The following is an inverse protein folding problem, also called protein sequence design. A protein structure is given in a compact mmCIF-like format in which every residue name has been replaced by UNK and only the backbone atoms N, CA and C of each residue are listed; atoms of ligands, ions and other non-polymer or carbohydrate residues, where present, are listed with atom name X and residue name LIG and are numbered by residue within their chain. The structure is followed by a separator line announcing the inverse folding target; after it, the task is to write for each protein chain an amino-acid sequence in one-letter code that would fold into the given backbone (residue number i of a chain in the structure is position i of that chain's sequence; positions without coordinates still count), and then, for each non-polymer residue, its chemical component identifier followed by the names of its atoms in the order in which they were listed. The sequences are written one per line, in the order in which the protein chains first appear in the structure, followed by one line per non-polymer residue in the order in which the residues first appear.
data_IF_078654795170
#
_entry.id   IF_078654795170
#
_cell.length_a   1.000
_cell.length_b   1.000
_cell.length_c   1.000
_cell.angle_alpha   90.00
_cell.angle_beta   90.00
_cell.angle_gamma   90.00
#
_symmetry.space_group_name_H-M   'P 1'
#
loop_
_entity.id
_entity.type
_entity.pdbx_description
1 polymer ?
#
# COMPACT_ATOMS: atom_id res chain seq x y z
N UNK A 1 45.56 -20.52 23.81
CA UNK A 1 44.94 -19.68 24.34
C UNK A 1 43.99 -19.18 23.60
N UNK A 2 42.71 -20.04 23.41
CA UNK A 2 41.71 -19.68 22.45
C UNK A 2 40.45 -18.75 22.87
N UNK A 3 40.60 -17.40 22.58
CA UNK A 3 39.38 -16.53 22.89
C UNK A 3 38.10 -16.78 22.63
N UNK A 4 36.98 -16.81 23.12
CA UNK A 4 35.92 -17.23 22.89
C UNK A 4 34.88 -16.09 22.67
N UNK A 5 34.90 -15.85 21.21
CA UNK A 5 34.15 -14.78 20.37
C UNK A 5 32.89 -14.59 20.86
N UNK A 6 32.41 -13.26 20.99
CA UNK A 6 31.47 -12.43 21.77
C UNK A 6 29.93 -12.64 20.46
N UNK A 7 29.40 -13.72 20.11
CA UNK A 7 28.58 -14.08 19.35
C UNK A 7 26.94 -13.53 20.40
N UNK A 8 27.17 -12.94 21.36
CA UNK A 8 25.84 -12.83 22.30
C UNK A 8 24.79 -11.64 22.04
N UNK A 9 26.43 -10.53 21.61
CA UNK A 9 25.88 -8.87 21.28
C UNK A 9 25.13 -8.09 19.98
N UNK A 10 25.03 -9.40 19.06
CA UNK A 10 24.61 -9.26 17.64
C UNK A 10 22.86 -9.48 17.62
N UNK A 11 22.39 -10.04 18.44
CA UNK A 11 20.99 -10.79 18.53
C UNK A 11 20.43 -9.77 19.11
N UNK A 12 20.55 -9.08 20.11
CA UNK A 12 20.13 -7.94 20.45
C UNK A 12 20.07 -6.52 19.64
N UNK A 13 20.71 -6.21 19.08
CA UNK A 13 20.77 -5.35 18.30
C UNK A 13 19.39 -5.34 17.09
N UNK A 14 19.74 -6.42 16.45
CA UNK A 14 18.82 -6.74 15.54
C UNK A 14 17.38 -6.84 15.50
N UNK A 15 17.04 -6.92 17.08
CA UNK A 15 15.65 -6.65 17.73
C UNK A 15 14.90 -5.59 17.51
N UNK A 16 15.90 -4.77 18.02
CA UNK A 16 15.63 -3.32 18.02
C UNK A 16 15.41 -2.80 17.29
N UNK A 17 16.53 -2.80 16.07
CA UNK A 17 15.85 -2.42 14.69
C UNK A 17 14.68 -2.99 14.44
N UNK A 18 14.13 -4.05 14.16
CA UNK A 18 13.08 -4.77 13.42
C UNK A 18 11.72 -4.10 14.18
N UNK A 19 11.74 -3.63 15.60
CA UNK A 19 10.64 -2.89 15.92
C UNK A 19 10.67 -1.07 15.82
N UNK A 20 11.76 -0.62 16.10
CA UNK A 20 11.92 0.80 15.35
C UNK A 20 11.83 1.35 14.15
N UNK A 21 11.74 0.30 12.99
CA UNK A 21 11.48 0.42 11.50
C UNK A 21 9.44 0.89 11.45
N UNK A 22 9.05 -0.21 12.36
CA UNK A 22 7.74 0.03 12.19
C UNK A 22 7.08 1.50 12.88
N UNK A 23 7.52 1.68 13.83
CA UNK A 23 7.19 2.77 15.16
C UNK A 23 7.35 3.67 14.37
N UNK A 24 9.06 3.63 13.88
CA UNK A 24 9.38 5.50 13.23
C UNK A 24 8.60 5.85 12.00
N UNK A 25 8.05 4.90 11.29
CA UNK A 25 6.98 4.71 9.63
C UNK A 25 5.80 5.35 10.37
N UNK A 26 5.00 4.83 11.29
CA UNK A 26 3.50 4.81 11.71
C UNK A 26 3.99 5.83 13.06
N UNK A 27 4.64 6.75 13.07
CA UNK A 27 5.14 7.81 14.05
C UNK A 27 4.92 9.07 13.21
N UNK A 28 4.22 10.07 14.13
CA UNK A 28 3.81 11.48 13.70
C UNK A 28 4.87 12.31 13.39
N UNK A 29 6.08 12.03 14.51
CA UNK A 29 7.28 12.82 14.75
C UNK A 29 8.09 12.80 13.23
N UNK A 30 8.84 13.87 12.81
CA UNK A 30 9.41 13.55 11.13
C UNK A 30 10.77 12.82 11.78
N UNK A 31 11.17 13.35 12.81
CA UNK A 31 12.55 12.65 13.15
C UNK A 31 12.70 11.24 13.12
N UNK A 32 12.02 10.74 13.80
CA UNK A 32 11.95 9.25 13.70
C UNK A 32 11.33 8.53 12.45
N UNK A 33 10.81 9.44 11.40
CA UNK A 33 10.18 8.84 10.37
C UNK A 33 11.79 8.58 9.54
N UNK A 34 12.58 10.12 9.54
CA UNK A 34 13.31 9.93 8.47
C UNK A 34 14.86 9.10 9.40
N UNK A 35 14.77 9.02 10.57
CA UNK A 35 15.32 7.29 11.02
C UNK A 35 15.12 6.29 10.79
N UNK A 36 13.60 5.67 10.91
CA UNK A 36 13.23 4.59 9.85
C UNK A 36 13.12 4.62 8.45
N UNK A 37 13.61 5.32 7.86
CA UNK A 37 13.72 5.56 6.46
C UNK A 37 15.19 5.17 6.00
N UNK A 38 16.03 5.60 7.53
CA UNK A 38 17.28 5.27 7.05
C UNK A 38 17.92 3.92 7.45
N UNK A 39 17.15 3.98 8.48
CA UNK A 39 17.26 2.10 9.24
C UNK A 39 16.31 1.57 8.04
N UNK A 40 15.39 1.39 7.35
CA UNK A 40 14.93 0.51 6.56
C UNK A 40 16.10 0.57 5.18
N UNK A 41 16.13 1.90 4.46
CA UNK A 41 16.88 1.65 3.86
C UNK A 41 18.58 0.86 3.80
N UNK A 42 18.86 1.05 4.85
CA UNK A 42 20.40 0.13 4.82
C UNK A 42 20.11 -1.32 5.30
N UNK A 43 18.70 -1.17 6.01
CA UNK A 43 18.34 -3.28 6.61
C UNK A 43 17.98 -3.59 4.76
N UNK A 44 17.29 -2.96 3.64
CA UNK A 44 17.29 -3.38 2.72
C UNK A 44 18.65 -3.97 1.66
N UNK A 45 19.21 -2.78 1.82
CA UNK A 45 20.95 -2.89 1.14
C UNK A 45 21.34 -4.11 1.76
N UNK A 46 21.66 -4.38 2.88
CA UNK A 46 21.81 -5.19 3.66
C UNK A 46 21.20 -6.72 3.19
N UNK A 47 20.43 -6.87 3.40
CA UNK A 47 19.60 -7.89 2.52
C UNK A 47 20.18 -8.21 1.47
N UNK A 48 19.88 -7.22 0.56
CA UNK A 48 20.80 -7.37 -1.31
C UNK A 48 22.08 -7.56 -0.85
N UNK A 49 23.01 -7.27 -0.31
CA UNK A 49 24.43 -7.73 -0.13
C UNK A 49 24.50 -9.17 0.35
N UNK A 50 23.47 -9.52 1.53
CA UNK A 50 23.43 -11.07 1.84
C UNK A 50 22.82 -11.66 0.64
N UNK A 51 22.64 -11.51 -0.52
CA UNK A 51 21.31 -12.22 -1.21
C UNK A 51 20.58 -13.10 -0.40
N UNK A 52 19.68 -12.42 0.45
CA UNK A 52 18.74 -12.81 1.12
C UNK A 52 17.62 -13.26 -0.20
N UNK A 53 17.78 -12.52 -1.17
CA UNK A 53 16.81 -12.92 -2.29
C UNK A 53 16.36 -13.58 -3.02
N UNK A 54 18.03 -13.95 -3.62
CA UNK A 54 18.20 -15.45 -4.18
C UNK A 54 18.84 -16.55 -2.96
N UNK A 55 17.40 -16.97 -2.57
CA UNK A 55 17.72 -18.06 -1.87
C UNK A 55 18.13 -19.51 -2.46
N UNK A 56 17.51 -19.23 -4.16
CA UNK A 56 17.69 -20.94 -4.64
C UNK A 56 19.45 -20.78 -5.20
N UNK A 57 20.15 -19.53 -5.23
CA UNK A 57 21.32 -19.91 -5.89
C UNK A 57 22.47 -20.45 -4.83
N UNK A 58 22.09 -20.57 -3.72
CA UNK A 58 22.72 -20.93 -2.67
C UNK A 58 22.45 -22.65 -2.04
N UNK A 59 23.62 -22.71 -2.83
CA UNK A 59 24.15 -24.86 -1.96
C UNK A 59 24.51 -24.89 -0.77
N UNK A 60 23.60 -25.74 -0.29
CA UNK A 60 23.90 -26.58 0.74
C UNK A 60 23.53 -25.56 2.67
N UNK A 61 24.43 -25.61 3.35
CA UNK A 61 23.93 -25.60 4.54
C UNK A 61 23.33 -23.63 4.59
N UNK A 62 24.15 -22.57 3.90
CA UNK A 62 23.86 -21.40 3.42
C UNK A 62 21.97 -21.26 3.25
N UNK A 63 22.07 -22.10 2.47
CA UNK A 63 20.07 -22.13 2.14
C UNK A 63 19.31 -21.86 3.43
N UNK A 64 19.69 -23.17 4.34
CA UNK A 64 19.04 -23.36 5.64
C UNK A 64 19.34 -21.83 6.78
N UNK A 65 20.18 -21.37 6.61
CA UNK A 65 20.27 -20.21 7.05
C UNK A 65 19.71 -19.14 6.33
N UNK A 66 19.66 -18.81 5.05
CA UNK A 66 18.86 -17.84 4.32
C UNK A 66 17.40 -18.01 4.81
N UNK A 67 16.83 -19.39 4.82
CA UNK A 67 15.22 -19.34 5.20
C UNK A 67 14.83 -18.89 6.69
N UNK A 68 15.61 -18.81 7.54
CA UNK A 68 15.69 -18.08 9.02
C UNK A 68 15.19 -16.88 8.54
N UNK A 69 15.93 -15.97 7.31
CA UNK A 69 15.61 -14.88 7.36
C UNK A 69 14.27 -14.31 6.78
N UNK A 70 13.99 -15.25 5.78
CA UNK A 70 12.42 -14.98 4.62
C UNK A 70 11.80 -14.20 5.47
N UNK A 71 11.48 -15.18 6.63
CA UNK A 71 9.82 -13.71 7.45
C UNK A 71 10.63 -12.31 7.26
N UNK A 72 11.96 -11.89 7.93
CA UNK A 72 12.47 -10.25 7.94
C UNK A 72 12.00 -9.81 6.84
N UNK A 73 12.94 -10.30 5.59
CA UNK A 73 12.65 -9.98 4.36
C UNK A 73 11.24 -9.72 3.67
N UNK A 74 10.51 -10.45 3.86
CA UNK A 74 8.85 -10.11 3.77
C UNK A 74 8.47 -9.00 5.11
N UNK A 75 8.46 -9.05 6.17
CA UNK A 75 8.58 -8.01 6.96
C UNK A 75 8.90 -6.94 6.61
N UNK A 76 10.31 -6.40 6.14
CA UNK A 76 10.96 -5.00 5.33
C UNK A 76 10.03 -4.95 4.20
N UNK A 77 10.06 -5.50 3.48
CA UNK A 77 9.15 -5.23 2.23
C UNK A 77 7.46 -4.83 2.30
N UNK A 78 6.71 -4.92 3.31
CA UNK A 78 5.70 -4.43 4.00
C UNK A 78 5.81 -3.02 4.49
N UNK A 79 7.46 -2.81 5.19
CA UNK A 79 7.60 -1.66 6.04
C UNK A 79 7.79 -0.69 4.50
N UNK A 80 8.34 -1.60 3.97
CA UNK A 80 8.82 -0.29 2.47
C UNK A 80 7.88 0.03 1.65
N UNK A 81 6.72 -0.73 1.43
CA UNK A 81 5.38 -0.33 0.94
C UNK A 81 4.39 0.61 2.20
N UNK A 82 4.27 0.37 2.82
CA UNK A 82 3.75 0.98 4.08
C UNK A 82 4.13 2.43 4.40
N UNK A 83 5.98 2.81 4.36
CA UNK A 83 6.57 4.00 3.70
C UNK A 83 6.09 4.37 2.74
N UNK A 84 6.37 4.08 1.88
CA UNK A 84 5.71 4.34 0.41
C UNK A 84 4.45 5.24 0.24
N UNK A 85 3.49 4.38 0.80
CA UNK A 85 1.85 4.52 1.09
C UNK A 85 1.94 5.55 2.15
N UNK A 86 2.59 5.63 2.53
CA UNK A 86 2.42 6.99 3.72
C UNK A 86 3.15 8.49 3.90
N UNK A 87 4.34 8.41 2.78
CA UNK A 87 5.04 9.45 2.59
C UNK A 87 5.04 9.82 1.07
N UNK A 88 4.09 9.09 0.53
CA UNK A 88 4.40 9.15 -1.23
C UNK A 88 5.86 9.47 -1.36
N UNK A 89 6.69 8.17 -1.39
CA UNK A 89 7.60 8.02 -1.72
C UNK A 89 7.68 6.06 -3.22
N UNK A 90 8.21 6.18 -3.73
CA UNK A 90 8.35 4.94 -4.52
C UNK A 90 8.82 3.99 -3.28
N UNK A 91 8.56 2.58 -3.35
CA UNK A 91 9.65 1.36 -2.65
C UNK A 91 10.45 1.62 -3.56
N UNK A 92 11.21 0.58 -2.47
CA UNK A 92 12.96 0.76 -2.62
C UNK A 92 12.71 -0.52 -3.26
N UNK A 93 12.00 -1.72 -3.14
CA UNK A 93 11.99 -2.92 -3.61
C UNK A 93 10.74 -3.10 -4.54
N UNK A 94 11.22 -3.98 -5.62
CA UNK A 94 10.20 -4.28 -6.59
C UNK A 94 9.54 -5.81 -5.97
N UNK A 95 8.25 -6.17 -6.49
CA UNK A 95 8.05 -7.64 -6.38
C UNK A 95 8.74 -8.44 -7.35
N UNK A 96 9.42 -7.82 -8.37
CA UNK A 96 10.44 -8.59 -9.61
C UNK A 96 11.44 -9.50 -8.67
N UNK A 97 12.08 -8.51 -8.25
CA UNK A 97 13.64 -8.56 -7.16
C UNK A 97 13.58 -9.74 -6.31
N UNK A 98 12.11 -10.35 -5.79
CA UNK A 98 11.72 -11.62 -4.86
C UNK A 98 12.35 -12.71 -5.50
N UNK A 99 12.93 -13.58 -5.76
CA UNK A 99 13.20 -14.57 -5.85
C UNK A 99 13.16 -15.77 -4.89
N UNK A 100 12.70 -15.47 -3.94
CA UNK A 100 12.59 -16.73 -2.63
C UNK A 100 11.41 -17.08 -3.02
N UNK A 101 11.34 -18.67 -2.25
CA UNK A 101 10.44 -19.29 -1.96
C UNK A 101 9.53 -18.76 -1.18
N UNK A 102 7.93 -18.76 -1.34
CA UNK A 102 7.12 -18.12 -0.02
C UNK A 102 7.63 -18.47 1.20
N UNK A 103 7.05 -18.32 2.31
CA UNK A 103 7.11 -18.99 4.27
C UNK A 103 6.15 -19.92 3.12
N UNK A 104 6.15 -21.02 3.28
CA UNK A 104 5.51 -22.20 2.97
C UNK A 104 4.83 -22.31 1.69
N UNK A 105 5.80 -22.32 0.75
CA UNK A 105 5.32 -22.84 -0.74
C UNK A 105 7.05 -23.50 -1.28
N UNK A 106 6.63 -24.39 -1.68
CA UNK A 106 7.45 -24.88 -2.40
C UNK A 106 8.01 -24.31 -3.73
N UNK A 107 7.00 -23.73 -4.52
CA UNK A 107 6.58 -22.83 -5.78
C UNK A 107 7.65 -20.92 -5.26
N UNK A 108 8.44 -21.12 -6.57
CA UNK A 108 9.34 -19.72 -6.31
C UNK A 108 8.19 -18.56 -6.23
N UNK A 109 7.97 -17.55 -5.20
CA UNK A 109 7.19 -16.42 -5.29
C UNK A 109 6.31 -15.81 -6.36
N UNK A 110 7.86 -15.92 -7.23
CA UNK A 110 7.96 -14.93 -8.79
C UNK A 110 7.44 -15.61 -9.61
N UNK A 111 7.21 -16.90 -9.22
CA UNK A 111 6.56 -17.83 -10.50
C UNK A 111 5.15 -17.72 -10.45
N UNK A 112 4.73 -17.43 -9.15
CA UNK A 112 2.99 -17.27 -8.49
C UNK A 112 2.63 -15.87 -8.80
N UNK A 113 3.75 -15.24 -8.38
CA UNK A 113 2.84 -13.74 -9.34
C UNK A 113 2.95 -13.60 -10.37
N UNK A 114 3.85 -13.79 -11.37
CA UNK A 114 3.89 -14.05 -12.76
C UNK A 114 2.72 -14.46 -13.68
N UNK A 115 2.53 -15.87 -12.62
CA UNK A 115 1.54 -16.41 -13.30
C UNK A 115 0.08 -15.79 -13.21
N UNK A 116 -0.43 -14.75 -11.96
CA UNK A 116 -1.50 -14.34 -11.31
C UNK A 116 -1.07 -13.09 -12.39
N UNK A 117 -0.14 -12.54 -12.83
CA UNK A 117 -0.48 -11.13 -13.71
C UNK A 117 -0.72 -11.78 -15.18
N UNK A 118 -0.37 -12.68 -15.78
CA UNK A 118 -0.25 -13.34 -16.97
C UNK A 118 -1.53 -13.87 -16.90
N UNK A 119 -2.13 -14.02 -18.07
CA UNK A 119 -3.60 -14.79 -18.78
C UNK A 119 -3.48 -16.21 -18.71
N UNK A 120 -2.36 -17.10 -18.09
CA UNK A 120 -1.49 -18.39 -17.58
C UNK A 120 -1.82 -18.85 -16.41
N UNK A 121 -2.71 -18.03 -15.34
CA UNK A 121 -2.69 -18.37 -14.07
C UNK A 121 -3.81 -19.32 -14.21
N UNK A 122 -3.05 -20.93 -13.45
CA UNK A 122 -4.13 -21.82 -13.82
C UNK A 122 -3.89 -22.37 -11.65
N UNK A 123 -5.17 -22.12 -11.07
CA UNK A 123 -5.16 -22.21 -9.65
C UNK A 123 -4.22 -23.79 -9.27
N UNK A 124 -3.11 -24.02 -8.80
CA UNK A 124 -2.54 -25.38 -8.50
C UNK A 124 -3.44 -25.55 -7.86
N UNK A 125 -4.24 -26.82 -8.28
CA UNK A 125 -4.92 -26.97 -6.71
C UNK A 125 -4.91 -27.31 -5.49
N UNK A 126 -5.11 -26.71 -4.68
CA UNK A 126 -4.33 -26.49 -3.19
C UNK A 126 -3.98 -27.95 -3.08
N UNK A 127 -2.79 -28.70 -2.69
CA UNK A 127 -2.49 -30.10 -2.62
C UNK A 127 -3.92 -30.31 -1.01
N UNK A 128 -4.15 -31.40 -1.18
CA UNK A 128 -5.29 -31.37 0.39
C UNK A 128 -5.07 -31.16 1.55
N UNK A 129 -4.15 -30.88 2.09
CA UNK A 129 -3.64 -29.85 2.83
C UNK A 129 -3.67 -28.52 2.93
N UNK A 130 -4.40 -27.45 2.74
CA UNK A 130 -4.27 -26.33 3.20
C UNK A 130 -4.32 -25.98 4.30
N UNK A 131 -3.43 -26.08 5.64
CA UNK A 131 -3.77 -25.08 6.60
C UNK A 131 -4.43 -24.08 5.90
N UNK A 132 -5.40 -23.89 6.55
CA UNK A 132 -5.64 -21.95 5.64
C UNK A 132 -4.69 -20.64 6.14
N UNK A 133 -4.23 -21.38 7.26
CA UNK A 133 -2.79 -20.28 6.93
C UNK A 133 -1.91 -20.60 5.82
N UNK A 134 -1.43 -21.63 4.70
CA UNK A 134 -0.74 -21.36 4.45
C UNK A 134 -1.47 -20.48 2.90
N UNK A 135 -2.46 -20.68 2.47
CA UNK A 135 -3.25 -19.94 1.47
C UNK A 135 -3.63 -18.63 2.02
N UNK A 136 -3.74 -18.27 3.35
CA UNK A 136 -3.32 -16.94 3.79
C UNK A 136 -2.09 -15.87 3.75
N UNK A 137 -1.32 -16.43 3.68
CA UNK A 137 -0.08 -16.10 4.21
C UNK A 137 0.44 -15.87 2.76
N UNK A 138 0.33 -16.89 1.74
CA UNK A 138 0.51 -16.69 0.21
C UNK A 138 -0.40 -15.64 -0.31
N UNK A 139 -1.61 -15.53 0.18
CA UNK A 139 -2.99 -14.18 -0.48
C UNK A 139 -1.86 -13.37 -0.13
N UNK A 140 -1.57 -13.18 0.80
CA UNK A 140 -0.95 -12.02 1.84
C UNK A 140 0.06 -11.08 0.93
N UNK A 141 0.86 -12.26 0.46
CA UNK A 141 2.02 -11.63 -0.24
C UNK A 141 1.61 -11.68 -1.90
N UNK A 142 0.83 -12.26 -1.86
CA UNK A 142 0.22 -11.92 -3.42
C UNK A 142 -0.31 -10.37 -3.67
N UNK A 143 -1.19 -9.77 -2.71
CA UNK A 143 -1.62 -8.91 -2.53
C UNK A 143 -0.64 -7.27 -2.28
N UNK A 144 0.51 -8.13 -1.41
CA UNK A 144 1.58 -6.80 -1.18
C UNK A 144 2.18 -6.55 -2.75
N UNK A 145 2.43 -7.78 -3.27
CA UNK A 145 3.04 -7.57 -4.88
C UNK A 145 2.40 -6.91 -5.89
N UNK A 146 1.17 -6.74 -6.15
CA UNK A 146 0.51 -6.52 -6.75
C UNK A 146 0.44 -4.28 -5.99
N UNK A 147 0.61 -4.58 -5.06
CA UNK A 147 0.52 -2.95 -3.99
C UNK A 147 1.66 -2.22 -4.48
N UNK A 148 3.23 -2.89 -4.50
CA UNK A 148 4.13 -2.22 -4.41
C UNK A 148 3.81 -2.21 -5.86
N UNK A 149 4.03 -3.25 -6.84
CA UNK A 149 3.93 -2.46 -8.20
C UNK A 149 3.50 -1.85 -8.89
N UNK A 150 2.19 -1.54 -8.02
CA UNK A 150 1.06 -0.31 -8.22
C UNK A 150 1.92 1.11 -8.13
N UNK A 151 2.56 1.09 -6.91
CA UNK A 151 3.11 2.44 -6.25
C UNK A 151 4.22 2.66 -7.12
N UNK A 152 4.76 1.42 -7.49
CA UNK A 152 6.43 1.92 -8.09
C UNK A 152 5.97 2.00 -9.63
N UNK A 153 4.59 1.92 -10.66
CA UNK A 153 4.27 2.49 -11.59
C UNK A 153 3.97 3.62 -11.92
N UNK A 154 3.38 3.95 -11.30
CA UNK A 154 2.63 4.92 -10.47
C UNK A 154 3.76 6.38 -10.36
N UNK A 155 4.99 6.22 -9.73
CA UNK A 155 5.85 6.78 -8.95
C UNK A 155 7.21 7.08 -10.66
N UNK A 156 6.92 5.85 -11.20
CA UNK A 156 7.99 5.88 -12.55
C UNK A 156 7.30 6.53 -13.93
N UNK A 157 6.24 6.05 -14.21
CA UNK A 157 5.38 6.65 -15.35
C UNK A 157 3.84 7.90 -14.99
N UNK A 158 3.72 7.96 -13.63
CA UNK A 158 3.03 9.01 -13.34
C UNK A 158 3.53 10.86 -12.90
N UNK A 159 4.88 10.87 -13.03
CA UNK A 159 5.28 12.08 -12.50
C UNK A 159 5.31 13.48 -14.24
N UNK A 160 5.64 12.33 -15.11
CA UNK A 160 5.39 13.31 -16.18
C UNK A 160 4.18 13.84 -16.95
N UNK A 161 2.63 14.10 -16.34
CA UNK A 161 1.36 14.93 -16.34
C UNK A 161 1.74 15.60 -17.09
N UNK A 162 2.50 16.84 -16.65
CA UNK A 162 2.67 18.31 -16.69
C UNK A 162 3.57 19.10 -18.06
N UNK A 163 4.64 17.86 -18.39
CA UNK A 163 5.03 18.79 -19.63
C UNK A 163 5.00 18.13 -21.31
N UNK A 164 4.31 17.77 -21.70
CA UNK A 164 4.00 17.17 -22.99
C UNK A 164 2.66 17.29 -23.48
N UNK A 165 1.17 17.20 -22.91
CA UNK A 165 -0.25 16.85 -22.82
C UNK A 165 -0.60 18.08 -23.70
N UNK A 166 0.52 18.90 -24.42
CA UNK A 166 -0.27 20.32 -24.61
C UNK A 166 0.00 20.66 -26.10
N UNK A 167 1.08 19.85 -27.18
CA UNK A 167 1.64 19.97 -28.33
C UNK A 167 1.37 18.97 -29.58
N UNK A 168 1.37 17.73 -29.11
CA UNK A 168 1.69 16.70 -29.71
C UNK A 168 0.02 15.49 -30.01
N UNK A 169 -0.75 16.21 -29.88
CA UNK A 169 -2.09 15.43 -30.48
C UNK A 169 -2.53 15.70 -31.57
N UNK A 170 -1.82 15.63 -32.45
CA UNK A 170 -1.55 15.28 -34.08
C UNK A 170 -2.21 13.86 -34.58
N UNK A 171 -2.62 13.34 -35.33
CA UNK A 171 -3.48 12.47 -35.67
C UNK A 171 -2.45 11.72 -35.79
N UNK A 172 -1.60 10.53 -34.99
CA UNK A 172 -0.72 9.82 -35.38
C UNK A 172 -1.64 8.43 -35.80
N UNK A 173 -1.45 7.31 -36.70
CA UNK A 173 -2.00 6.61 -36.77
C UNK A 173 -1.73 5.06 -36.02
N UNK A 174 -2.29 4.61 -35.51
CA UNK A 174 -1.54 3.77 -34.11
C UNK A 174 -0.64 2.80 -34.39
N UNK A 175 0.84 2.98 -34.81
CA UNK A 175 2.17 2.52 -34.92
C UNK A 175 2.17 1.47 -34.32
N UNK A 176 2.16 0.25 -34.44
CA UNK A 176 2.54 -1.14 -33.05
C UNK A 176 4.10 -1.25 -32.94
N UNK A 177 4.39 -0.11 -33.84
CA UNK A 177 6.76 0.03 -33.30
C UNK A 177 7.01 1.22 -32.82
N UNK A 178 6.11 2.01 -32.06
CA UNK A 178 5.98 3.29 -31.39
C UNK A 178 6.20 2.85 -30.02
N UNK A 179 7.30 2.96 -29.28
CA UNK A 179 6.75 2.76 -27.91
C UNK A 179 5.66 3.38 -27.23
N UNK A 180 4.82 2.81 -26.71
CA UNK A 180 4.08 3.34 -25.34
C UNK A 180 4.02 4.28 -24.96
N UNK A 181 3.43 5.69 -25.23
CA UNK A 181 3.57 6.71 -24.18
C UNK A 181 3.81 6.32 -22.75
N UNK A 182 4.06 6.96 -22.23
CA UNK A 182 4.33 6.40 -20.25
C UNK A 182 2.84 6.50 -19.80
N UNK A 183 1.94 7.39 -20.20
CA UNK A 183 0.28 7.48 -19.51
C UNK A 183 -0.24 5.84 -20.93
N UNK A 184 -0.23 5.97 -21.85
CA UNK A 184 -0.64 4.19 -22.14
C UNK A 184 -0.29 3.24 -21.91
N UNK A 185 1.39 3.40 -21.47
CA UNK A 185 2.08 2.28 -20.32
C UNK A 185 1.64 2.29 -19.17
N UNK A 186 1.13 3.36 -18.26
CA UNK A 186 0.62 3.37 -17.10
C UNK A 186 -0.63 2.83 -17.23
N UNK A 187 -1.48 3.15 -17.96
CA UNK A 187 -2.69 2.51 -18.06
C UNK A 187 -2.76 1.12 -18.70
N UNK A 188 -2.17 0.57 -19.40
CA UNK A 188 -1.91 -0.66 -19.88
C UNK A 188 -1.29 -1.53 -18.52
N UNK A 189 -0.82 -1.14 -17.95
CA UNK A 189 -0.22 -2.15 -16.62
C UNK A 189 -0.55 -1.90 -15.22
N UNK A 190 -1.55 -0.73 -15.14
CA UNK A 190 -3.35 -0.82 -14.54
C UNK A 190 -4.33 -1.68 -14.57
N UNK A 191 -4.38 -1.59 -16.05
CA UNK A 191 -5.47 -2.99 -16.26
C UNK A 191 -4.61 -4.18 -16.01
N UNK A 192 -3.73 -4.56 -16.19
CA UNK A 192 -2.72 -5.89 -15.75
C UNK A 192 -3.02 -6.08 -14.22
N UNK A 193 -2.80 -5.11 -13.65
CA UNK A 193 -3.40 -5.25 -12.18
C UNK A 193 -4.95 -5.51 -11.76
N UNK A 194 -5.27 -4.78 -12.53
CA UNK A 194 -6.73 -5.05 -11.67
C UNK A 194 -7.00 -6.21 -12.12
N UNK A 195 -6.83 -6.66 -13.89
CA UNK A 195 -6.99 -8.26 -13.94
C UNK A 195 -6.56 -9.07 -12.82
N UNK A 196 -5.36 -9.19 -12.54
CA UNK A 196 -4.41 -9.81 -11.82
C UNK A 196 -5.41 -9.97 -9.80
N UNK A 197 -5.77 -8.81 -9.89
CA UNK A 197 -6.81 -8.71 -8.45
C UNK A 197 -8.20 -9.54 -8.57
N UNK A 198 -8.71 -9.23 -9.73
CA UNK A 198 -10.18 -9.87 -10.11
C UNK A 198 -9.31 -12.00 -10.29
N UNK A 199 -9.05 -12.44 -10.72
CA UNK A 199 -7.93 -13.52 -10.20
C UNK A 199 -7.38 -14.37 -9.21
N UNK A 200 -7.20 -13.15 -8.35
CA UNK A 200 -6.98 -13.03 -7.34
C UNK A 200 -7.60 -13.76 -6.40
N UNK A 201 -9.26 -12.25 -6.69
CA UNK A 201 -10.41 -12.69 -5.65
C UNK A 201 -11.27 -14.30 -5.73
N UNK A 202 -10.68 -14.68 -7.20
CA UNK A 202 -11.56 -15.60 -7.90
C UNK A 202 -11.03 -16.90 -6.80
N UNK A 203 -9.98 -16.96 -6.29
CA UNK A 203 -9.29 -18.18 -5.89
C UNK A 203 -8.87 -18.09 -3.98
N UNK A 204 -8.85 -16.75 -3.85
CA UNK A 204 -8.73 -16.38 -2.29
C UNK A 204 -9.83 -15.90 -1.67
N UNK A 205 -10.54 -14.83 -2.17
CA UNK A 205 -11.96 -13.95 -1.82
C UNK A 205 -12.65 -14.63 -0.53
N UNK A 206 -13.40 -15.67 -0.79
CA UNK A 206 -13.62 -16.62 0.38
C UNK A 206 -12.98 -17.16 1.49
N UNK A 207 -10.95 -17.08 1.29
CA UNK A 207 -10.76 -17.83 2.36
C UNK A 207 -9.98 -16.86 3.22
N UNK A 208 -9.98 -15.14 2.64
CA UNK A 208 -9.20 -14.36 3.61
C UNK A 208 -10.33 -13.71 4.62
N UNK A 209 -9.16 -13.76 5.62
CA UNK A 209 -10.10 -12.64 6.95
C UNK A 209 -9.84 -11.64 6.53
N UNK A 210 -10.43 -10.22 7.55
CA UNK A 210 -11.37 -9.84 7.27
C UNK A 210 -9.94 -8.46 7.32
N UNK A 211 -9.28 -8.45 7.72
CA UNK A 211 -7.94 -7.52 7.53
C UNK A 211 -7.21 -7.98 5.84
N UNK A 212 -7.25 -8.91 5.58
CA UNK A 212 -7.00 -9.06 4.27
C UNK A 212 -8.07 -8.54 3.12
N UNK A 213 -8.99 -8.76 3.28
CA UNK A 213 -9.86 -8.22 2.56
C UNK A 213 -9.90 -6.25 2.89
N UNK A 214 -9.87 -6.12 3.82
CA UNK A 214 -9.34 -4.63 4.03
C UNK A 214 -8.02 -4.20 3.07
N UNK A 215 -7.10 -5.15 2.89
CA UNK A 215 -5.91 -4.47 2.41
C UNK A 215 -6.14 -4.90 0.68
N UNK A 216 -7.24 -6.20 0.22
CA UNK A 216 -7.74 -5.95 -0.87
C UNK A 216 -8.41 -4.87 -1.70
N UNK A 217 -9.57 -4.34 -1.04
CA UNK A 217 -9.93 -3.54 -1.16
C UNK A 217 -9.25 -2.24 -1.56
N UNK A 218 -8.82 -1.93 -0.01
CA UNK A 218 -7.88 -1.20 -0.22
C UNK A 218 -6.40 -0.86 -2.03
N UNK A 219 -6.55 -2.15 -1.96
CA UNK A 219 -5.41 -2.01 -3.34
C UNK A 219 -5.85 -1.81 -4.62
N UNK A 220 -7.46 -2.09 -4.62
CA UNK A 220 -8.30 -1.52 -5.95
C UNK A 220 -8.71 -0.17 -5.88
N UNK A 221 -8.98 0.25 -4.82
CA UNK A 221 -9.13 1.76 -4.45
C UNK A 221 -7.83 2.74 -4.92
N UNK A 222 -6.58 2.08 -4.48
CA UNK A 222 -5.16 2.32 -4.91
C UNK A 222 -5.33 2.59 -6.09
N UNK A 223 -5.68 1.57 -6.91
CA UNK A 223 -5.68 1.86 -8.52
C UNK A 223 -6.57 2.18 -8.87
N UNK A 224 -7.70 2.54 -8.71
CA UNK A 224 -8.93 3.01 -9.33
C UNK A 224 -9.01 4.65 -8.97
N UNK A 225 -7.93 5.08 -7.74
CA UNK A 225 -7.99 6.16 -7.41
C UNK A 225 -6.36 7.31 -7.52
N UNK A 226 -6.29 7.49 -8.72
CA UNK A 226 -4.81 8.16 -9.31
C UNK A 226 -4.81 9.14 -8.33
N UNK A 227 -4.16 9.53 -7.18
CA UNK A 227 -3.51 10.34 -6.15
C UNK A 227 -3.47 10.33 -4.96
N UNK A 228 -4.46 9.29 -4.90
CA UNK A 228 -4.78 8.40 -3.32
C UNK A 228 -3.64 9.16 -2.06
N UNK A 229 -2.34 9.04 -2.56
CA UNK A 229 -1.38 9.53 -1.81
C UNK A 229 -1.16 11.03 -1.04
N UNK A 230 -1.37 11.44 -2.07
CA UNK A 230 -1.51 12.99 -2.64
C UNK A 230 -2.54 14.08 -1.88
N UNK A 231 -3.87 12.99 -1.93
CA UNK A 231 -4.57 13.61 -0.99
C UNK A 231 -4.14 13.54 0.55
N UNK A 232 -3.35 13.36 0.85
CA UNK A 232 -3.17 13.33 2.20
C UNK A 232 -2.48 14.62 2.69
N UNK A 233 -1.32 15.39 1.37
CA UNK A 233 -1.43 16.25 1.39
C UNK A 233 -2.13 17.78 1.00
N UNK A 234 -3.25 17.57 0.24
CA UNK A 234 -4.35 18.16 0.15
C UNK A 234 -5.22 18.47 1.09
N UNK A 235 -5.45 17.59 2.34
CA UNK A 235 -6.31 16.93 2.85
C UNK A 235 -5.30 18.14 4.34
N UNK A 236 -4.08 18.00 4.46
CA UNK A 236 -3.31 18.66 5.38
C UNK A 236 -3.19 20.46 4.94
N UNK A 237 -3.39 20.39 3.86
CA UNK A 237 -3.40 22.24 3.19
C UNK A 237 -4.64 22.40 3.12
N UNK A 238 -5.89 21.72 3.16
CA UNK A 238 -7.34 22.28 3.69
C UNK A 238 -7.58 22.86 4.58
N UNK A 239 -6.37 22.19 5.91
CA UNK A 239 -6.65 22.47 7.54
C UNK A 239 -6.43 23.58 7.51
N UNK A 240 -5.01 24.45 6.55
CA UNK A 240 -4.81 25.64 7.02
C UNK A 240 -5.57 26.83 6.29
N UNK A 241 -6.43 26.33 5.73
CA UNK A 241 -7.61 27.45 5.23
C UNK A 241 -7.76 27.84 3.94
N UNK A 242 -7.60 29.26 3.13
CA UNK A 242 -7.99 29.25 1.67
C UNK A 242 -6.64 28.90 0.81
N UNK A 243 -5.89 28.58 1.16
CA UNK A 243 -4.92 28.30 0.16
C UNK A 243 -4.78 26.90 0.12
N UNK A 244 -5.43 26.17 0.99
CA UNK A 244 -6.04 24.86 1.33
C UNK A 244 -6.91 24.46 0.27
N UNK A 245 -8.02 24.94 0.18
CA UNK A 245 -9.06 24.62 -0.67
C UNK A 245 -8.19 24.78 -2.36
N UNK A 246 -7.57 25.95 -2.64
CA UNK A 246 -7.07 25.91 -3.78
C UNK A 246 -6.16 24.69 -4.46
N UNK A 247 -5.54 23.78 -3.49
CA UNK A 247 -4.77 22.73 -3.54
C UNK A 247 -5.98 21.72 -3.70
N UNK A 248 -7.07 21.51 -3.10
CA UNK A 248 -8.10 20.89 -3.40
C UNK A 248 -8.73 20.99 -4.98
N UNK A 249 -8.63 22.12 -5.21
CA UNK A 249 -9.30 22.40 -6.57
C UNK A 249 -8.10 21.86 -7.40
N UNK A 250 -7.04 22.36 -7.40
CA UNK A 250 -5.81 21.90 -8.08
C UNK A 250 -6.26 20.67 -8.67
N UNK A 251 -5.83 19.73 -7.22
CA UNK A 251 -6.13 18.47 -7.14
C UNK A 251 -7.20 17.88 -8.18
N UNK A 252 -8.63 18.09 -7.63
CA UNK A 252 -9.81 17.81 -8.58
C UNK A 252 -9.92 17.67 -9.83
N UNK A 253 -9.30 19.54 -10.60
CA UNK A 253 -9.06 19.14 -11.69
C UNK A 253 -8.32 18.14 -12.60
N UNK A 254 -7.11 17.75 -12.01
CA UNK A 254 -6.06 16.46 -12.58
C UNK A 254 -7.04 15.24 -12.04
N UNK A 255 -7.79 15.05 -11.12
CA UNK A 255 -8.24 13.87 -10.19
C UNK A 255 -9.52 13.81 -10.39
N UNK A 256 -10.76 13.20 -11.47
CA UNK A 256 -12.24 13.22 -11.23
C UNK A 256 -12.03 11.78 -10.36
N UNK A 257 -12.78 11.89 -9.24
CA UNK A 257 -13.25 11.01 -8.37
C UNK A 257 -14.26 10.28 -9.04
N UNK A 258 -13.58 8.69 -8.77
CA UNK A 258 -14.64 7.53 -9.88
C UNK A 258 -15.58 7.04 -8.48
N UNK A 259 -16.72 6.66 -8.56
CA UNK A 259 -17.54 5.85 -7.92
C UNK A 259 -17.20 5.08 -7.07
N UNK A 260 -16.79 3.78 -8.36
CA UNK A 260 -15.93 2.53 -7.81
C UNK A 260 -14.56 2.96 -6.77
N UNK A 261 -13.55 3.85 -6.73
CA UNK A 261 -13.18 4.22 -5.29
C UNK A 261 -13.58 4.63 -4.43
N UNK A 262 -14.83 5.38 -4.69
CA UNK A 262 -15.79 5.45 -3.66
C UNK A 262 -16.23 4.11 -2.67
N UNK A 263 -16.72 3.40 -3.04
CA UNK A 263 -17.00 2.06 -3.26
C UNK A 263 -16.09 1.08 -2.62
N UNK A 264 -14.95 1.08 -2.83
CA UNK A 264 -14.10 0.40 -2.26
C UNK A 264 -13.25 1.17 -1.34
N UNK A 265 -13.60 2.50 -0.83
CA UNK A 265 -13.26 3.30 0.04
C UNK A 265 -14.15 2.65 1.66
N UNK A 266 -15.38 2.38 1.18
CA UNK A 266 -16.56 2.12 2.03
C UNK A 266 -16.15 0.54 2.46
N UNK A 267 -15.76 -0.07 1.19
CA UNK A 267 -15.42 -1.64 1.39
C UNK A 267 -14.00 -1.76 2.54
N UNK A 268 -12.77 -0.73 2.59
CA UNK A 268 -11.86 -0.76 3.36
C UNK A 268 -12.61 -0.78 4.90
N UNK A 269 -13.55 0.40 4.76
CA UNK A 269 -13.86 0.44 6.35
C UNK A 269 -14.93 -0.48 6.76
N UNK A 270 -15.68 -1.19 5.98
CA UNK A 270 -16.62 -2.33 6.17
C UNK A 270 -15.63 -3.20 6.93
N UNK A 271 -14.59 -4.14 6.35
CA UNK A 271 -13.78 -4.54 6.49
C UNK A 271 -12.75 -4.94 8.30
N UNK A 272 -12.23 -3.11 7.92
CA UNK A 272 -11.84 -2.83 9.18
C UNK A 272 -12.74 -2.85 10.15
N UNK A 273 -14.02 -2.33 10.35
CA UNK A 273 -14.80 -2.27 10.97
C UNK A 273 -14.84 -3.95 11.99
N UNK A 274 -15.02 -4.78 11.04
CA UNK A 274 -15.14 -6.44 11.36
C UNK A 274 -14.28 -6.88 12.09
N UNK A 275 -12.78 -6.31 12.29
CA UNK A 275 -11.76 -7.09 13.29
C UNK A 275 -12.30 -7.41 14.14
N UNK A 276 -13.53 -7.10 15.13
CA UNK A 276 -13.93 -7.52 16.34
C UNK A 276 -12.99 -6.55 16.90
N UNK A 277 -13.96 -6.56 18.39
CA UNK A 277 -13.42 -5.82 19.37
C UNK A 277 -12.37 -6.59 20.47
N UNK A 278 -12.34 -7.80 19.93
CA UNK A 278 -11.59 -8.16 20.40
C UNK A 278 -9.84 -7.74 21.47
N UNK A 279 -9.89 -7.51 22.50
CA UNK A 279 -9.01 -6.80 22.73
C UNK A 279 -7.25 -7.32 22.79
N UNK A 280 -7.61 -9.02 22.18
CA UNK A 280 -6.35 -9.90 22.24
C UNK A 280 -5.95 -10.13 20.42
N UNK A 281 -7.24 -9.57 20.10
CA UNK A 281 -6.47 -9.56 18.32
C UNK A 281 -5.89 -8.36 18.07
N UNK A 282 -4.42 -8.27 17.78
CA UNK A 282 -3.50 -7.58 17.18
C UNK A 282 -4.32 -6.76 16.28
N UNK A 283 -4.36 -5.60 15.92
CA UNK A 283 -4.49 -4.82 14.73
C UNK A 283 -3.42 -4.50 14.20
N UNK A 284 -3.71 -5.08 12.71
CA UNK A 284 -3.15 -5.55 11.22
C UNK A 284 -2.63 -3.80 11.41
N UNK A 285 -1.05 -3.71 10.92
CA UNK A 285 -0.08 -2.74 10.76
C UNK A 285 -0.25 -1.38 9.45
N UNK A 286 -0.76 -2.35 8.38
CA UNK A 286 -1.69 -1.40 7.62
C UNK A 286 -2.68 -0.48 7.63
N UNK A 287 -3.82 -1.12 8.75
CA UNK A 287 -5.20 -0.40 8.69
C UNK A 287 -5.01 0.89 8.97
N UNK A 288 -3.98 1.96 9.96
CA UNK A 288 -4.16 3.65 10.11
C UNK A 288 -4.18 3.30 8.57
N UNK A 289 -3.17 3.73 8.24
CA UNK A 289 -3.25 4.08 6.42
C UNK A 289 -4.35 4.12 5.78
N UNK A 290 -4.92 2.48 5.07
CA UNK A 290 -5.77 2.40 4.46
C UNK A 290 -7.02 3.07 5.00
N UNK A 291 -7.31 3.25 6.23
CA UNK A 291 -8.31 3.61 6.30
C UNK A 291 -8.63 4.83 5.88
N UNK A 292 -7.30 5.66 6.47
CA UNK A 292 -7.14 7.26 6.39
C UNK A 292 -7.30 7.54 5.19
N UNK A 293 -6.61 6.60 4.16
CA UNK A 293 -6.61 7.54 2.50
C UNK A 293 -8.28 6.98 2.14
N UNK A 294 -8.84 5.74 2.87
CA UNK A 294 -10.45 5.52 2.27
C UNK A 294 -10.98 6.79 2.57
N UNK A 295 -10.95 7.48 4.05
CA UNK A 295 -11.48 8.55 4.28
C UNK A 295 -11.72 9.64 3.81
N UNK A 296 -9.90 9.96 3.22
CA UNK A 296 -9.70 11.12 2.17
C UNK A 296 -10.55 10.76 0.96
N UNK A 297 -10.30 9.80 0.45
CA UNK A 297 -11.54 9.64 -0.72
C UNK A 297 -12.51 9.64 -0.48
N UNK A 298 -13.30 9.77 0.41
CA UNK A 298 -14.92 9.91 0.52
C UNK A 298 -14.77 11.16 0.80
N UNK A 299 -14.07 11.92 1.57
CA UNK A 299 -14.11 13.42 2.00
C UNK A 299 -13.63 14.44 0.97
N UNK A 300 -12.83 13.49 -0.48
CA UNK A 300 -12.95 14.24 -1.72
C UNK A 300 -13.97 14.63 -2.65
N UNK A 301 -14.47 13.07 -2.61
CA UNK A 301 -15.78 13.19 -3.51
C UNK A 301 -17.03 13.67 -2.96
N UNK A 302 -16.99 14.08 -1.81
CA UNK A 302 -18.04 14.84 -1.01
C UNK A 302 -17.74 16.36 -1.42
N UNK A 303 -16.54 16.92 -1.41
CA UNK A 303 -15.76 18.00 -1.48
C UNK A 303 -15.99 18.61 -2.96
N UNK A 304 -15.68 17.88 -3.89
CA UNK A 304 -15.95 18.04 -5.30
C UNK A 304 -17.54 18.14 -5.75
N UNK A 305 -18.55 17.06 -5.18
CA UNK A 305 -19.97 17.40 -5.23
C UNK A 305 -20.71 18.46 -4.73
N UNK A 306 -19.84 18.96 -3.82
CA UNK A 306 -20.45 21.01 -3.35
C UNK A 306 -20.12 21.57 -4.23
N UNK A 307 -19.03 21.65 -5.13
CA UNK A 307 -18.74 22.57 -6.28
C UNK A 307 -19.95 22.81 -7.44
N UNK A 308 -20.34 21.15 -7.59
CA UNK A 308 -20.94 20.87 -9.44
C UNK A 308 -22.52 21.20 -8.86
N UNK A 309 -22.88 21.64 -7.49
CA UNK A 309 -24.37 22.21 -6.99
C UNK A 309 -24.62 22.61 -6.18
N UNK A 310 -24.61 24.25 -6.09
CA UNK A 310 -24.52 25.45 -4.83
C UNK A 310 -25.92 25.33 -4.10
N UNK A 311 -26.76 24.50 -4.35
CA UNK A 311 -28.09 24.49 -3.84
C UNK A 311 -28.43 23.35 -2.70
N UNK A 312 -27.56 21.97 -2.91
CA UNK A 312 -27.51 20.77 -2.24
C UNK A 312 -27.13 21.22 -0.64
N UNK A 313 -27.95 21.03 0.60
CA UNK A 313 -27.25 21.39 1.96
C UNK A 313 -25.89 20.34 2.06
N UNK A 314 -24.96 20.68 1.51
CA UNK A 314 -23.94 20.05 2.17
C UNK A 314 -23.57 19.78 2.86
N UNK A 315 -23.57 20.29 4.29
CA UNK A 315 -23.44 20.04 5.75
C UNK A 315 -23.41 18.38 6.16
N UNK A 316 -25.14 17.63 5.80
CA UNK A 316 -25.00 16.20 5.89
C UNK A 316 -24.20 15.36 5.86
N UNK A 317 -23.06 15.37 4.78
CA UNK A 317 -22.48 14.06 3.85
C UNK A 317 -21.09 14.28 4.72
N UNK A 318 -20.47 15.14 5.53
CA UNK A 318 -19.52 14.94 5.91
C UNK A 318 -19.33 14.33 6.90
N UNK A 319 -20.31 13.82 8.07
CA UNK A 319 -20.87 13.06 9.02
C UNK A 319 -20.55 11.66 8.43
N UNK A 320 -19.93 11.00 7.29
CA UNK A 320 -19.61 10.09 6.61
C UNK A 320 -17.89 9.85 7.19
N UNK A 321 -17.12 10.78 7.24
CA UNK A 321 -16.16 10.74 7.95
C UNK A 321 -15.78 10.28 9.26
N UNK A 322 -16.97 10.67 10.20
CA UNK A 322 -17.12 10.25 11.57
C UNK A 322 -17.04 8.90 12.36
N UNK A 323 -17.12 7.89 10.86
CA UNK A 323 -17.23 6.41 11.23
C UNK A 323 -16.02 6.22 10.68
N UNK A 324 -15.30 6.58 9.53
CA UNK A 324 -13.56 6.60 9.62
C UNK A 324 -12.68 7.06 10.54
N UNK A 325 -12.90 8.20 11.34
CA UNK A 325 -12.35 8.56 12.73
C UNK A 325 -12.51 7.48 13.52
N UNK A 326 -13.70 6.62 14.10
CA UNK A 326 -14.28 6.33 15.02
C UNK A 326 -13.49 4.62 15.00
N UNK A 327 -13.23 4.38 13.75
CA UNK A 327 -12.28 3.39 13.73
C UNK A 327 -10.48 3.59 14.25
N UNK A 328 -10.15 4.99 13.51
CA UNK A 328 -8.79 5.13 14.07
C UNK A 328 -8.35 5.31 15.37
N UNK A 329 -9.61 6.18 16.20
CA UNK A 329 -9.29 6.64 17.54
C UNK A 329 -9.24 5.42 18.38
N UNK A 330 -10.13 4.03 18.35
CA UNK A 330 -9.27 2.64 18.74
C UNK A 330 -8.19 2.11 18.01
N UNK A 331 -7.47 2.22 17.22
CA UNK A 331 -6.32 2.05 16.91
C UNK A 331 -5.08 2.71 17.47
N UNK A 332 -4.58 1.74 18.12
CA UNK A 332 -3.39 2.44 19.21
C UNK A 332 -1.70 2.65 17.99
N UNK A 333 -1.90 3.45 17.23
CA UNK A 333 -0.80 3.05 16.34
C UNK A 333 -0.86 5.27 16.32
N UNK A 334 0.60 5.21 16.74
CA UNK A 334 0.46 6.78 17.11
C UNK A 334 0.77 7.81 16.02
N UNK A 335 0.12 7.44 14.57
CA UNK A 335 0.33 8.22 13.73
C UNK A 335 -1.91 8.20 14.00
N UNK A 336 -2.50 7.37 14.31
CA UNK A 336 -3.85 7.88 14.26
C UNK A 336 -4.23 9.08 15.23
N UNK A 337 -3.31 9.68 16.08
CA UNK A 337 -3.79 10.81 16.48
C UNK A 337 -3.88 11.94 15.38
N UNK A 338 -2.85 11.91 14.54
CA UNK A 338 -2.82 12.92 14.02
C UNK A 338 -3.89 12.45 12.71
N UNK A 339 -3.93 11.56 12.03
CA UNK A 339 -5.13 11.64 11.39
C UNK A 339 -6.42 11.53 11.82
N UNK A 340 -6.45 11.36 13.05
CA UNK A 340 -8.10 11.93 13.36
C UNK A 340 -8.29 12.81 13.90
N UNK A 341 -7.00 13.57 13.90
CA UNK A 341 -7.06 15.63 14.07
C UNK A 341 -7.40 16.51 12.65
N UNK A 342 -6.81 15.44 11.49
CA UNK A 342 -7.12 15.95 10.40
C UNK A 342 -8.52 15.46 9.70
N UNK A 343 -8.96 14.23 10.25
CA UNK A 343 -10.44 13.96 9.84
C UNK A 343 -11.22 15.02 10.49
N UNK A 344 -10.97 15.43 11.90
CA UNK A 344 -11.96 16.49 12.61
C UNK A 344 -11.92 18.09 11.87
N UNK A 345 -11.02 18.68 11.53
CA UNK A 345 -10.54 19.23 11.17
C UNK A 345 -11.17 19.39 9.63
N UNK A 346 -11.66 18.81 8.76
CA UNK A 346 -12.13 18.50 7.70
C UNK A 346 -13.62 18.43 7.93
N UNK A 347 -13.99 17.67 9.22
CA UNK A 347 -15.42 17.83 9.37
C UNK A 347 -16.39 19.08 9.91
N UNK A 348 -15.43 19.64 10.44
CA UNK A 348 -15.43 21.34 10.99
C UNK A 348 -15.17 22.05 10.00
N UNK A 349 -15.04 21.72 8.30
CA UNK A 349 -15.62 22.29 7.81
C UNK A 349 -14.32 23.29 6.96
N UNK A 350 -12.85 23.80 7.58
CA UNK A 350 -11.73 24.18 7.73
C UNK A 350 -12.26 25.77 7.96
N UNK A 351 -13.26 26.38 9.06
CA UNK A 351 -13.47 27.63 9.04
C UNK A 351 -12.59 28.03 9.69
N UNK A 352 -11.61 29.05 9.11
CA UNK A 352 -11.49 30.28 9.60
C UNK A 352 -11.52 31.46 8.75
#
# INVERSE_FOLDING_TARGET
MTHPCTHTLQHTNTREVVLLIPYGILSNNPSFQTRALYLLSSSLTMSRRMRLLDAEDLDGPRSQQVSHYSSMLWSLWLWDILLALHTDHPTTFSASEISSTGPFSSVPFQKMYRELCNETWKPTPPDPRPEDRVLRDQGFLLIMAILSDAITMRRSLGTDRDFMDATAAEVYQHNPFTPLSAREELDRMEEQLWRALDRYDAVYGDSLTSDLQALYQYTRLYISCKGVTSLCRVAHDATLGAPGLASLYAWGRQNVMRQESVDHAWSVLHFVAKRGSDPATACPTWFPIVTFHAALVVWARISQGRHSAPSARGGENMHALSWFKTELEVMQFPCCTVMVAVLDMLMSGGAV
#
